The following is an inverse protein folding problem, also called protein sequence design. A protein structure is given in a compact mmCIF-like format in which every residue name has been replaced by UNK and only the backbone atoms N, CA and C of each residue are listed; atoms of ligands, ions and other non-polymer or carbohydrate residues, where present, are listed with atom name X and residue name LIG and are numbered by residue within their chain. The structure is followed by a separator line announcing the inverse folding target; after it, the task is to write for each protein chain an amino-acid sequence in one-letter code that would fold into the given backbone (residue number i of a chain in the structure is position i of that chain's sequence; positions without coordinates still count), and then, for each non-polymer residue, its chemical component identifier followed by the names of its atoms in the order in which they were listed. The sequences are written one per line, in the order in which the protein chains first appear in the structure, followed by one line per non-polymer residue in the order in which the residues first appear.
data_IF_473206609139
#
_entry.id   IF_473206609139
#
_cell.length_a   1.000
_cell.length_b   1.000
_cell.length_c   1.000
_cell.angle_alpha   90.00
_cell.angle_beta   90.00
_cell.angle_gamma   90.00
#
_symmetry.space_group_name_H-M   'P 1'
#
loop_
_entity.id
_entity.type
_entity.pdbx_description
1 polymer ?
#
# COMPACT_ATOMS: atom_id res chain seq x y z
N UNK A 1 -45.83 33.73 -36.14
CA UNK A 1 -45.29 33.31 -34.00
C UNK A 1 -45.44 31.72 -34.02
N UNK A 2 -45.01 31.47 -34.80
CA UNK A 2 -44.54 29.48 -35.13
C UNK A 2 -43.12 29.50 -34.84
N UNK A 3 -42.39 30.60 -35.35
CA UNK A 3 -40.82 30.15 -35.57
C UNK A 3 -40.02 30.92 -33.64
N UNK A 4 -40.82 31.17 -33.48
CA UNK A 4 -40.47 31.91 -31.80
C UNK A 4 -40.32 30.75 -30.67
N UNK A 5 -41.32 30.04 -30.55
CA UNK A 5 -41.94 28.87 -30.11
C UNK A 5 -40.73 27.44 -29.98
N UNK A 6 -40.48 27.64 -31.59
CA UNK A 6 -39.30 26.36 -31.79
C UNK A 6 -38.81 26.45 -31.28
N UNK A 7 -37.71 27.92 -31.14
CA UNK A 7 -36.72 28.61 -30.37
C UNK A 7 -36.46 28.24 -29.25
N UNK A 8 -37.59 28.76 -28.72
CA UNK A 8 -37.87 28.47 -27.11
C UNK A 8 -38.10 26.80 -26.72
N UNK A 9 -38.39 26.14 -27.32
CA UNK A 9 -38.31 24.54 -27.69
C UNK A 9 -36.93 24.16 -27.74
N UNK A 10 -36.43 24.29 -28.40
CA UNK A 10 -34.94 24.06 -28.63
C UNK A 10 -34.08 24.66 -27.63
N UNK A 11 -33.99 25.55 -27.16
CA UNK A 11 -32.81 26.13 -25.66
C UNK A 11 -33.22 25.09 -24.83
N UNK A 12 -34.60 25.10 -24.15
CA UNK A 12 -35.04 24.60 -23.20
C UNK A 12 -34.83 22.79 -23.21
N UNK A 13 -34.59 22.56 -24.94
CA UNK A 13 -34.53 20.58 -24.46
C UNK A 13 -32.61 20.65 -24.21
N UNK A 14 -31.90 21.94 -24.47
CA UNK A 14 -30.64 22.06 -25.08
C UNK A 14 -29.91 22.12 -23.10
N UNK A 15 -31.00 23.29 -22.27
CA UNK A 15 -30.67 23.27 -21.06
C UNK A 15 -31.37 22.31 -20.38
N UNK A 16 -31.90 21.32 -20.70
CA UNK A 16 -32.19 20.18 -19.70
C UNK A 16 -31.35 19.16 -20.22
N UNK A 17 -30.85 19.27 -20.96
CA UNK A 17 -29.36 18.44 -21.77
C UNK A 17 -28.39 18.75 -20.94
N UNK A 18 -28.13 20.06 -20.58
CA UNK A 18 -26.99 20.42 -20.08
C UNK A 18 -26.64 19.84 -18.92
N UNK A 19 -28.07 20.35 -18.04
CA UNK A 19 -28.56 19.56 -16.67
C UNK A 19 -28.40 17.94 -16.57
N UNK A 20 -28.50 17.34 -17.67
CA UNK A 20 -28.34 15.81 -17.04
C UNK A 20 -26.95 15.40 -16.79
N UNK A 21 -26.27 16.02 -18.13
CA UNK A 21 -25.16 15.54 -18.34
C UNK A 21 -24.29 16.02 -16.79
N UNK A 22 -24.45 17.27 -16.14
CA UNK A 22 -23.79 18.13 -15.11
C UNK A 22 -24.40 16.78 -14.07
N UNK A 23 -25.67 16.35 -13.71
CA UNK A 23 -25.63 15.65 -12.26
C UNK A 23 -24.82 13.81 -12.48
N UNK A 24 -24.42 13.64 -13.75
CA UNK A 24 -23.50 12.41 -13.66
C UNK A 24 -22.48 12.45 -13.12
N UNK A 25 -21.54 13.87 -13.23
CA UNK A 25 -20.40 14.05 -12.62
C UNK A 25 -20.43 14.10 -11.23
N UNK A 26 -21.50 14.70 -10.33
CA UNK A 26 -21.50 15.05 -8.67
C UNK A 26 -21.25 13.99 -7.72
N UNK A 27 -22.32 12.58 -8.60
CA UNK A 27 -21.63 11.32 -7.75
C UNK A 27 -20.56 10.52 -8.04
N UNK A 28 -20.21 10.30 -8.97
CA UNK A 28 -19.26 9.81 -9.58
C UNK A 28 -17.41 9.78 -8.41
N UNK A 29 -17.57 11.47 -8.35
CA UNK A 29 -16.17 11.41 -7.67
C UNK A 29 -16.16 11.30 -6.12
N UNK A 30 -17.42 11.12 -5.42
CA UNK A 30 -17.71 10.82 -4.00
C UNK A 30 -17.44 9.11 -4.27
N UNK A 31 -18.34 8.64 -5.04
CA UNK A 31 -18.27 7.21 -5.09
C UNK A 31 -16.89 6.61 -5.09
N UNK A 32 -16.01 7.30 -6.45
CA UNK A 32 -14.80 6.66 -6.32
C UNK A 32 -13.55 6.78 -5.21
N UNK A 33 -13.88 8.00 -4.35
CA UNK A 33 -13.31 8.24 -3.62
C UNK A 33 -13.86 7.18 -2.55
N UNK A 34 -14.56 7.07 -1.60
CA UNK A 34 -15.20 6.26 -0.79
C UNK A 34 -14.31 4.72 -1.05
N UNK A 35 -14.09 4.51 -2.59
CA UNK A 35 -13.75 2.98 -2.86
C UNK A 35 -12.41 2.71 -2.54
N UNK A 36 -11.93 4.17 -2.82
CA UNK A 36 -10.02 4.07 -2.79
C UNK A 36 -10.23 4.13 -0.96
N UNK A 37 -11.22 5.20 -0.22
CA UNK A 37 -10.72 4.63 1.29
C UNK A 37 -11.22 3.10 1.57
N UNK A 38 -11.96 2.62 1.30
CA UNK A 38 -12.85 1.11 1.60
C UNK A 38 -11.31 0.16 1.45
N UNK A 39 -10.38 0.88 0.25
CA UNK A 39 -9.62 -0.35 -0.16
C UNK A 39 -7.89 0.22 0.64
N UNK A 40 -7.62 1.48 1.36
CA UNK A 40 -6.96 1.76 1.96
C UNK A 40 -7.52 0.89 3.28
N UNK A 41 -8.64 0.99 3.81
CA UNK A 41 -8.70 0.02 5.36
C UNK A 41 -8.40 -1.45 4.98
N UNK A 42 -8.62 -2.14 4.16
CA UNK A 42 -8.04 -3.27 3.74
C UNK A 42 -6.53 -3.33 3.74
N UNK A 43 -5.72 -2.26 3.23
CA UNK A 43 -4.32 -2.40 3.05
C UNK A 43 -3.83 -1.98 5.08
N UNK A 44 -4.59 -0.90 5.91
CA UNK A 44 -4.19 -0.97 7.14
C UNK A 44 -4.62 -2.66 8.31
N UNK A 45 -5.71 -2.50 7.89
CA UNK A 45 -5.80 -4.27 8.51
C UNK A 45 -4.60 -5.37 8.20
N UNK A 46 -4.38 -5.22 6.80
CA UNK A 46 -3.68 -6.24 6.75
C UNK A 46 -1.96 -5.74 6.95
N UNK A 47 -1.64 -4.68 7.23
CA UNK A 47 -0.04 -4.16 8.14
C UNK A 47 -0.86 -4.22 9.34
N UNK A 48 -1.59 -3.87 10.46
CA UNK A 48 -2.19 -3.87 11.58
C UNK A 48 -2.00 -5.22 12.12
N UNK A 49 -2.31 -6.39 11.05
CA UNK A 49 -1.82 -7.83 11.42
C UNK A 49 -0.75 -8.67 11.36
N UNK A 50 -0.04 -8.00 10.58
CA UNK A 50 1.99 -8.02 10.28
C UNK A 50 1.98 -7.78 11.58
N UNK A 51 1.63 -6.62 11.85
CA UNK A 51 2.48 -5.83 13.27
C UNK A 51 2.11 -6.31 14.43
N UNK A 52 0.70 -7.09 14.69
CA UNK A 52 0.31 -7.99 15.82
C UNK A 52 0.81 -9.71 16.35
N UNK A 53 1.76 -9.85 14.79
CA UNK A 53 2.49 -11.14 14.87
C UNK A 53 3.68 -11.22 15.11
N UNK A 54 4.63 -9.71 15.37
CA UNK A 54 5.84 -9.69 15.32
C UNK A 54 6.20 -10.40 16.51
N UNK A 55 5.57 -9.47 17.88
CA UNK A 55 5.60 -9.99 19.21
C UNK A 55 5.98 -11.20 19.70
N UNK A 56 5.02 -12.12 19.25
CA UNK A 56 4.63 -13.14 19.19
C UNK A 56 6.34 -14.28 18.41
N UNK A 57 6.36 -14.13 17.13
CA UNK A 57 7.46 -14.25 16.91
C UNK A 57 8.73 -13.92 17.50
N UNK A 58 9.21 -13.00 17.94
CA UNK A 58 9.78 -12.53 19.04
C UNK A 58 10.60 -12.84 19.83
N UNK A 59 9.32 -13.01 20.58
CA UNK A 59 9.26 -14.16 21.94
C UNK A 59 9.54 -15.43 22.05
N UNK A 60 9.03 -15.95 20.71
CA UNK A 60 9.86 -17.33 20.50
C UNK A 60 10.84 -17.65 19.93
N UNK A 61 11.36 -16.45 19.36
CA UNK A 61 12.77 -16.45 18.65
C UNK A 61 13.61 -16.40 19.85
N UNK A 62 13.35 -15.37 20.65
CA UNK A 62 14.05 -15.39 22.16
C UNK A 62 14.98 -16.72 22.94
N UNK A 63 14.19 -17.63 22.67
CA UNK A 63 14.03 -18.74 23.55
C UNK A 63 15.03 -19.45 23.09
N UNK A 64 15.11 -19.63 21.70
CA UNK A 64 16.26 -20.35 20.95
C UNK A 64 17.57 -19.64 20.17
N UNK A 65 17.06 -18.63 19.93
CA UNK A 65 18.31 -17.95 19.45
C UNK A 65 18.55 -16.86 20.38
N UNK A 66 18.54 -17.04 21.77
CA UNK A 66 19.20 -15.40 22.65
C UNK A 66 20.50 -14.93 22.34
N UNK A 67 21.66 -15.65 21.56
CA UNK A 67 22.76 -14.64 21.08
C UNK A 67 22.34 -13.88 19.50
N UNK A 68 21.08 -13.91 19.15
CA UNK A 68 20.97 -12.73 18.00
C UNK A 68 20.23 -12.00 18.52
N UNK A 69 20.12 -10.59 19.71
CA UNK A 69 19.69 -10.14 20.02
C UNK A 69 19.63 -8.56 19.25
N UNK A 70 20.42 -8.41 18.93
CA UNK A 70 20.50 -7.45 17.56
C UNK A 70 19.53 -7.53 16.49
N UNK A 71 18.87 -8.84 15.66
CA UNK A 71 18.35 -8.72 14.91
C UNK A 71 16.67 -8.73 15.34
N UNK A 72 16.89 -9.31 16.61
CA UNK A 72 15.65 -9.30 17.04
C UNK A 72 14.79 -7.68 17.75
N UNK A 73 16.29 -7.20 17.96
CA UNK A 73 15.90 -5.93 18.44
C UNK A 73 15.40 -5.17 17.35
N UNK A 74 16.35 -4.95 15.60
CA UNK A 74 16.13 -4.61 14.92
C UNK A 74 14.62 -4.46 14.41
N UNK A 75 14.13 -6.35 14.31
CA UNK A 75 12.73 -6.35 14.18
C UNK A 75 11.60 -5.62 15.33
N UNK A 76 11.83 -5.24 16.29
CA UNK A 76 11.24 -4.73 17.59
C UNK A 76 11.25 -3.14 16.83
N UNK A 77 12.38 -2.77 16.64
CA UNK A 77 12.50 -1.05 16.76
C UNK A 77 11.66 -1.04 15.01
N UNK A 78 11.71 -1.95 14.19
CA UNK A 78 11.12 -1.35 12.90
C UNK A 78 9.37 -1.56 12.89
N UNK A 79 9.08 -2.75 13.76
CA UNK A 79 7.91 -2.69 13.80
C UNK A 79 7.44 -1.40 14.67
N UNK A 80 8.11 -0.70 15.75
CA UNK A 80 7.51 0.68 16.89
C UNK A 80 7.65 1.48 15.52
N UNK A 81 8.68 1.76 14.85
CA UNK A 81 8.49 2.65 13.30
C UNK A 81 7.11 2.79 12.85
N UNK A 82 7.28 1.13 12.43
CA UNK A 82 6.00 1.08 11.18
C UNK A 82 4.77 1.59 11.74
N UNK A 83 4.44 1.00 12.90
CA UNK A 83 3.46 1.07 13.89
C UNK A 83 3.10 3.07 14.38
N UNK A 84 3.92 3.10 14.77
CA UNK A 84 3.71 4.57 14.77
C UNK A 84 3.66 5.35 13.67
N UNK A 85 2.95 5.61 12.82
CA UNK A 85 2.94 6.46 11.86
C UNK A 85 1.31 5.92 11.13
N UNK A 86 0.69 6.95 11.65
CA UNK A 86 -0.88 6.72 11.14
C UNK A 86 -1.42 7.91 10.32
N UNK A 87 -1.39 6.97 9.30
CA UNK A 87 -1.67 7.97 7.68
C UNK A 87 -3.26 8.06 7.75
N UNK A 88 -3.97 9.31 7.44
CA UNK A 88 -5.55 9.63 7.78
C UNK A 88 -6.12 9.54 6.37
N UNK A 89 -7.12 9.58 5.86
CA UNK A 89 -7.85 9.84 4.41
C UNK A 89 -6.98 10.47 4.44
N UNK A 90 -6.82 12.04 4.47
CA UNK A 90 -6.76 13.46 3.75
C UNK A 90 -4.98 13.46 4.18
N UNK A 91 -4.43 12.45 4.60
CA UNK A 91 -2.94 11.97 4.41
C UNK A 91 -2.54 11.36 2.56
N UNK A 92 -4.09 10.33 2.52
CA UNK A 92 -3.61 9.77 1.12
C UNK A 92 -3.72 10.55 -0.34
N UNK A 93 -3.74 11.90 0.28
CA UNK A 93 -3.38 12.91 -1.42
C UNK A 93 -2.32 13.46 -0.07
N UNK A 94 -0.93 13.40 0.31
CA UNK A 94 0.01 13.65 0.45
C UNK A 94 0.82 13.04 0.56
N UNK A 95 1.98 13.46 -0.76
CA UNK A 95 3.11 11.69 -1.35
C UNK A 95 4.25 11.95 -0.37
N UNK A 96 4.29 13.32 0.39
CA UNK A 96 5.10 13.50 1.77
C UNK A 96 4.83 12.25 3.02
N UNK A 97 3.61 12.55 3.40
CA UNK A 97 3.56 11.51 4.57
C UNK A 97 3.17 9.98 3.84
N UNK A 98 2.87 9.75 3.05
CA UNK A 98 2.66 8.28 1.90
C UNK A 98 3.62 8.53 2.16
N UNK A 99 5.20 8.75 1.89
CA UNK A 99 6.21 8.19 1.46
C UNK A 99 6.66 7.53 2.39
N UNK A 100 6.45 8.05 3.76
CA UNK A 100 7.04 8.23 5.23
C UNK A 100 6.55 6.73 5.31
N UNK A 101 5.16 6.56 5.51
CA UNK A 101 4.59 5.42 5.55
C UNK A 101 5.46 4.24 5.16
N UNK A 102 5.53 4.11 3.56
CA UNK A 102 5.72 2.96 2.67
C UNK A 102 7.21 3.04 3.22
N UNK A 103 7.91 4.05 3.74
CA UNK A 103 9.78 3.66 4.25
C UNK A 103 9.63 3.17 4.99
N UNK A 104 8.75 3.38 6.13
CA UNK A 104 8.57 2.25 7.47
C UNK A 104 8.48 1.08 7.16
N UNK A 105 7.00 1.07 6.24
CA UNK A 105 6.73 -0.55 6.05
C UNK A 105 7.69 -1.28 5.20
N UNK A 106 8.45 -0.73 4.71
CA UNK A 106 9.70 -1.59 3.95
C UNK A 106 10.69 -1.69 4.80
N UNK A 107 11.24 -1.33 5.70
CA UNK A 107 12.16 -0.88 6.69
C UNK A 107 12.08 -2.56 7.78
N UNK A 108 10.85 -2.81 8.05
CA UNK A 108 9.88 -3.89 8.71
C UNK A 108 9.78 -5.37 7.79
N UNK A 109 9.50 -4.90 6.79
CA UNK A 109 9.88 -5.96 5.72
C UNK A 109 11.24 -6.49 5.47
N UNK A 110 12.41 -5.75 5.44
CA UNK A 110 13.73 -5.78 5.33
C UNK A 110 14.16 -6.27 6.81
N UNK A 111 13.57 -5.76 7.83
CA UNK A 111 14.41 -6.66 9.15
C UNK A 111 13.48 -8.04 9.55
N UNK A 112 12.12 -8.36 8.80
CA UNK A 112 11.55 -9.30 8.85
C UNK A 112 12.45 -10.63 7.78
N UNK A 113 12.62 -10.27 6.94
CA UNK A 113 13.27 -10.53 5.97
C UNK A 113 14.99 -10.91 6.39
N UNK A 114 15.76 -10.39 6.92
CA UNK A 114 16.91 -10.91 7.47
C UNK A 114 16.65 -11.86 8.89
N UNK A 115 15.48 -11.75 9.88
CA UNK A 115 15.16 -12.90 10.96
C UNK A 115 15.19 -14.21 9.98
N UNK A 116 14.19 -13.97 8.63
CA UNK A 116 13.93 -15.68 8.52
C UNK A 116 15.55 -16.14 7.94
N UNK A 117 16.44 -14.88 7.43
CA UNK A 117 18.03 -15.31 7.03
C UNK A 117 18.59 -16.23 8.61
N UNK A 118 18.75 -15.75 9.86
CA UNK A 118 19.01 -16.38 10.50
C UNK A 118 18.81 -16.98 11.29
N UNK A 119 17.49 -17.68 10.68
CA UNK A 119 16.44 -18.44 11.83
C UNK A 119 16.85 -19.88 10.46
N UNK A 120 17.50 -19.51 9.59
CA UNK A 120 17.53 -20.70 8.76
C UNK A 120 18.95 -21.42 9.29
N UNK A 121 19.90 -20.91 10.35
CA UNK A 121 21.34 -20.94 10.88
C UNK A 121 20.80 -21.73 12.31
N UNK A 122 19.57 -21.81 12.77
CA UNK A 122 18.67 -22.64 13.55
C UNK A 122 17.78 -23.55 13.73
N UNK A 123 18.26 -24.73 13.20
CA UNK A 123 17.51 -26.13 13.08
C UNK A 123 16.36 -26.19 14.20
N UNK A 124 17.13 -25.87 15.47
CA UNK A 124 16.06 -25.85 16.62
C UNK A 124 14.79 -25.46 17.25
N UNK A 125 15.17 -24.09 16.10
CA UNK A 125 13.79 -22.69 16.05
C UNK A 125 12.96 -23.12 14.83
N UNK A 126 13.47 -23.51 13.76
CA UNK A 126 12.82 -24.11 12.81
C UNK A 126 11.98 -25.50 13.33
N UNK A 127 12.04 -26.13 13.87
CA UNK A 127 11.61 -27.34 14.60
C UNK A 127 10.54 -27.12 15.81
N UNK A 128 10.18 -26.01 16.13
CA UNK A 128 8.86 -25.34 16.96
C UNK A 128 8.33 -25.47 15.89
N UNK A 129 6.94 -26.02 16.43
CA UNK A 129 5.66 -25.53 15.93
C UNK A 129 5.37 -24.54 15.46
N UNK A 130 5.35 -23.87 17.08
CA UNK A 130 4.70 -22.43 17.33
C UNK A 130 5.81 -21.18 16.32
N UNK A 131 6.89 -21.85 16.16
CA UNK A 131 7.34 -20.43 15.52
C UNK A 131 7.17 -20.99 13.72
N UNK A 132 6.98 -22.55 13.62
CA UNK A 132 7.21 -22.23 12.00
C UNK A 132 5.26 -21.63 11.54
N UNK A 133 4.86 -22.18 12.34
CA UNK A 133 3.15 -21.39 12.73
C UNK A 133 3.41 -20.39 12.26
N UNK A 134 3.49 -19.04 12.74
CA UNK A 134 3.86 -17.77 13.45
C UNK A 134 4.85 -17.39 11.65
N UNK A 135 5.49 -17.91 10.98
CA UNK A 135 5.80 -17.85 10.08
C UNK A 135 5.31 -18.02 8.82
N UNK A 136 4.74 -19.11 9.01
CA UNK A 136 3.32 -19.15 7.51
C UNK A 136 2.64 -18.43 7.72
N UNK A 137 2.04 -17.97 8.88
CA UNK A 137 0.93 -16.90 9.41
C UNK A 137 1.81 -15.47 8.25
N UNK A 138 2.64 -15.02 9.16
CA UNK A 138 3.63 -14.12 8.38
C UNK A 138 3.43 -13.74 6.48
N UNK A 139 4.16 -15.10 6.19
CA UNK A 139 3.88 -14.95 4.46
C UNK A 139 2.80 -14.58 3.91
N UNK A 140 1.08 -15.42 4.62
CA UNK A 140 0.29 -15.21 4.59
C UNK A 140 -0.16 -13.94 4.48
N UNK A 141 0.13 -13.09 5.62
CA UNK A 141 0.00 -11.80 5.58
C UNK A 141 0.54 -10.86 4.66
N UNK A 142 1.98 -10.70 4.38
CA UNK A 142 2.41 -10.56 3.10
C UNK A 142 1.81 -10.75 1.70
N UNK A 143 1.76 -11.65 1.68
CA UNK A 143 0.05 -12.00 0.26
C UNK A 143 -0.71 -10.94 0.64
N UNK A 144 -1.64 -11.17 1.58
CA UNK A 144 -2.65 -10.21 1.79
C UNK A 144 -2.00 -8.67 1.73
N UNK A 145 -1.15 -8.21 2.25
CA UNK A 145 -0.26 -6.96 1.85
C UNK A 145 -0.41 -6.35 0.56
N UNK A 146 0.26 -7.47 0.05
CA UNK A 146 0.24 -6.79 -1.62
C UNK A 146 -0.83 -7.41 -2.31
N UNK A 147 -1.58 -8.20 -2.09
CA UNK A 147 -2.90 -8.09 -2.81
C UNK A 147 -4.04 -6.82 -2.18
N UNK A 148 -3.68 -6.33 -1.34
CA UNK A 148 -5.08 -5.24 -0.48
C UNK A 148 -4.08 -3.85 -1.55
N UNK A 149 -2.49 -3.64 -1.79
CA UNK A 149 -2.19 -2.77 -2.80
C UNK A 149 -1.92 -2.45 -3.60
N UNK A 150 -2.03 -3.86 -4.72
CA UNK A 150 -2.87 -3.81 -6.20
C UNK A 150 -4.07 -3.38 -6.03
N UNK A 151 -5.30 -3.82 -5.38
CA UNK A 151 -6.29 -3.35 -5.08
C UNK A 151 -7.00 -1.56 -4.61
N UNK A 152 -5.84 -1.20 -3.59
CA UNK A 152 -5.93 0.04 -3.07
C UNK A 152 -5.27 1.00 -4.20
N UNK A 153 -4.43 0.29 -5.44
CA UNK A 153 -3.73 1.30 -6.48
C UNK A 153 -4.86 0.99 -7.89
N UNK A 154 -5.30 0.12 -7.86
CA UNK A 154 -6.73 0.07 -8.64
C UNK A 154 -7.83 1.05 -8.51
N UNK A 155 -8.09 1.33 -7.50
CA UNK A 155 -8.91 2.43 -7.13
C UNK A 155 -8.44 4.11 -6.96
N UNK A 156 -7.65 3.71 -6.46
CA UNK A 156 -6.50 5.31 -6.67
C UNK A 156 -6.74 5.54 -8.48
N UNK A 157 -5.81 4.80 -9.64
CA UNK A 157 -6.36 4.95 -10.93
C UNK A 157 -7.30 5.38 -11.08
N UNK A 158 -8.80 4.69 -10.37
CA UNK A 158 -9.72 5.00 -11.22
C UNK A 158 -10.23 6.03 -10.65
N UNK A 159 -10.19 6.57 -9.22
CA UNK A 159 -10.48 7.88 -8.51
C UNK A 159 -9.69 9.11 -9.64
N UNK A 160 -8.87 8.84 -9.26
CA UNK A 160 -7.60 9.87 -10.02
C UNK A 160 -7.80 10.21 -11.83
N UNK A 161 -8.48 8.99 -12.08
CA UNK A 161 -8.91 9.48 -13.66
C UNK A 161 -10.29 10.10 -13.93
N UNK A 162 -11.24 10.13 -12.51
CA UNK A 162 -12.84 10.25 -12.56
C UNK A 162 -12.67 11.83 -12.48
N UNK A 163 -11.63 12.24 -11.50
CA UNK A 163 -11.32 13.46 -11.01
C UNK A 163 -10.51 14.57 -12.15
N UNK A 164 -9.93 13.87 -13.60
CA UNK A 164 -9.25 14.20 -14.38
C UNK A 164 -9.78 14.45 -15.59
N UNK A 165 -10.72 13.45 -15.56
CA UNK A 165 -11.91 13.12 -17.12
C UNK A 165 -12.75 14.26 -16.85
N UNK A 166 -13.53 14.75 -18.60
CA UNK A 166 -14.52 15.18 -18.50
C UNK A 166 -15.94 14.31 -18.54
N UNK A 167 -17.06 14.66 -17.94
CA UNK A 167 -17.29 15.47 -17.52
C UNK A 167 -17.01 15.54 -15.64
N UNK A 168 -16.61 14.53 -15.20
CA UNK A 168 -16.14 14.92 -13.59
C UNK A 168 -15.81 15.94 -13.10
N UNK A 169 -14.49 16.17 -13.88
CA UNK A 169 -13.53 16.94 -13.65
C UNK A 169 -14.09 18.28 -13.40
N UNK A 170 -15.20 18.62 -14.06
CA UNK A 170 -16.08 20.35 -13.15
C UNK A 170 -16.52 20.09 -12.01
N UNK A 171 -17.14 18.86 -11.61
CA UNK A 171 -17.89 18.82 -10.09
C UNK A 171 -16.73 18.48 -9.16
N UNK A 172 -15.51 18.03 -9.97
CA UNK A 172 -14.13 17.25 -8.91
C UNK A 172 -13.34 18.60 -8.51
N UNK A 173 -13.80 19.65 -9.36
CA UNK A 173 -12.56 21.07 -9.43
C UNK A 173 -13.48 22.23 -8.42
N UNK A 174 -14.72 22.11 -8.92
CA UNK A 174 -15.51 22.96 -8.11
C UNK A 174 -16.24 22.93 -7.15
N UNK A 175 -17.11 21.53 -7.20
CA UNK A 175 -17.79 21.05 -5.86
C UNK A 175 -16.81 20.58 -4.80
N UNK A 176 -15.77 19.47 -5.14
CA UNK A 176 -15.97 18.77 -4.56
C UNK A 176 -13.90 18.98 -3.72
N UNK A 177 -13.57 20.05 -4.55
CA UNK A 177 -11.72 20.22 -4.21
C UNK A 177 -10.85 18.99 -4.45
N UNK A 178 -11.60 17.90 -5.08
CA UNK A 178 -10.47 17.34 -4.94
C UNK A 178 -9.53 16.93 -5.45
N UNK A 179 -8.47 15.86 -4.88
CA UNK A 179 -7.09 15.95 -4.80
C UNK A 179 -7.14 14.76 -5.01
N UNK A 180 -5.90 14.33 -6.44
CA UNK A 180 -5.16 13.59 -6.60
C UNK A 180 -4.61 12.52 -5.14
N UNK A 181 -5.16 10.92 -5.07
CA UNK A 181 -4.56 10.45 -4.53
C UNK A 181 -3.04 9.44 -4.51
N UNK A 182 -2.38 8.93 -3.97
CA UNK A 182 -0.95 8.89 -3.83
C UNK A 182 -0.74 6.83 -4.55
N UNK A 183 -0.70 6.27 -5.36
CA UNK A 183 -0.64 4.93 -5.10
C UNK A 183 0.41 4.87 -4.97
N UNK A 184 0.70 3.19 -3.84
CA UNK A 184 2.28 2.50 -3.27
C UNK A 184 2.88 2.22 -5.16
N UNK A 185 4.32 2.62 -4.77
CA UNK A 185 5.25 2.81 -5.85
C UNK A 185 6.05 1.16 -5.37
N UNK A 186 6.47 0.63 -6.73
CA UNK A 186 7.24 -0.42 -6.66
C UNK A 186 8.63 -0.32 -5.28
N UNK A 187 9.47 -0.89 -4.90
CA UNK A 187 10.33 -0.20 -3.93
C UNK A 187 11.55 -0.25 -5.23
N UNK A 188 12.41 0.54 -4.89
CA UNK A 188 13.43 1.27 -5.38
C UNK A 188 14.47 0.61 -5.69
N UNK A 189 14.63 0.01 -6.84
CA UNK A 189 15.85 -1.05 -7.18
C UNK A 189 15.19 -1.96 -7.95
N UNK A 190 13.82 -2.36 -7.50
CA UNK A 190 12.56 -3.66 -8.10
C UNK A 190 12.82 -3.60 -9.96
N UNK A 191 13.43 -2.56 -10.16
CA UNK A 191 13.34 -2.67 -11.82
C UNK A 191 14.74 -3.46 -12.41
N UNK A 192 15.36 -3.59 -11.57
CA UNK A 192 16.79 -4.24 -11.97
C UNK A 192 16.89 -5.73 -11.36
N UNK A 193 16.40 -6.32 -12.31
CA UNK A 193 16.62 -8.47 -11.99
C UNK A 193 17.82 -8.50 -11.18
N UNK A 194 17.73 -9.43 -10.39
CA UNK A 194 19.54 -10.00 -9.65
C UNK A 194 19.89 -10.55 -10.71
N UNK A 195 21.52 -10.00 -10.92
CA UNK A 195 22.63 -11.00 -11.88
C UNK A 195 22.54 -12.16 -11.16
N UNK A 196 22.29 -13.27 -11.93
CA UNK A 196 22.57 -14.47 -11.10
C UNK A 196 24.06 -15.15 -11.66
N UNK A 197 24.80 -14.97 -11.18
CA UNK A 197 26.27 -14.99 -11.50
C UNK A 197 26.47 -16.88 -11.39
N UNK A 198 26.31 -17.70 -12.37
CA UNK A 198 26.35 -19.07 -12.48
C UNK A 198 27.60 -19.43 -12.27
N UNK A 199 28.86 -18.66 -12.24
CA UNK A 199 30.32 -19.06 -12.06
C UNK A 199 30.56 -19.95 -11.40
N UNK A 200 30.71 -20.95 -11.28
CA UNK A 200 30.94 -21.73 -10.43
C UNK A 200 32.52 -21.81 -9.76
N UNK A 201 33.52 -21.09 -10.26
CA UNK A 201 34.55 -20.65 -10.31
C UNK A 201 34.82 -19.12 -9.11
N UNK A 202 34.43 -18.65 -9.13
CA UNK A 202 34.12 -17.20 -8.56
C UNK A 202 34.36 -17.25 -7.48
N UNK A 203 35.98 -16.48 -6.78
CA UNK A 203 35.97 -16.48 -4.88
C UNK A 203 35.04 -15.81 -4.77
N UNK A 204 34.35 -16.03 -2.92
CA UNK A 204 33.54 -15.74 -2.50
C UNK A 204 33.86 -14.47 -2.57
N UNK A 205 32.56 -13.66 -2.54
CA UNK A 205 32.89 -11.93 -2.40
C UNK A 205 33.70 -11.61 -0.99
N UNK A 206 34.69 -10.79 -0.92
CA UNK A 206 35.55 -10.37 0.31
C UNK A 206 34.74 -9.89 1.45
N UNK A 207 34.48 -10.18 2.77
CA UNK A 207 33.82 -9.42 2.89
C UNK A 207 34.08 -7.79 3.79
N UNK A 208 33.73 -6.57 2.95
CA UNK A 208 34.02 -5.90 3.19
C UNK A 208 33.92 -5.16 4.56
N UNK A 209 34.84 -5.51 4.71
CA UNK A 209 35.01 -4.90 6.45
C UNK A 209 35.36 -3.34 6.25
N UNK A 210 34.33 -2.54 7.10
CA UNK A 210 34.57 -1.60 7.79
C UNK A 210 33.04 -1.15 8.45
#
# INVERSE_FOLDING_TARGET
MSMAVSRFSQIAFASVAALSVSACGINSVPTAEEEAKARWADVESSYQRRADLIPNLVATAKGAAASETTILTNVTNARAAATSINITTDDLSNPAEFEKFQNAQNQLTQALGQLRTVVENYPQLQSQARFSDLMVQLEGTENRINVARTRYNEAVQSYNTTIRTFPDAIGAKLIHGAKPMVPFKAAAGSETAPTVNFDMNAPAPAASGK
#
